data_IF_128672208027
#
_entry.id   IF_128672208027
#
_cell.length_a   1.000
_cell.length_b   1.000
_cell.length_c   1.000
_cell.angle_alpha   90.00
_cell.angle_beta   90.00
_cell.angle_gamma   90.00
#
_symmetry.space_group_name_H-M   'P 1'
#
loop_
_entity.id
_entity.type
_entity.pdbx_description
1 polymer ?
#
# COMPACT_ATOMS: atom_id res chain seq x y z
N UNK A 1 -6.04 -13.15 -2.38
CA UNK A 1 -4.63 -12.72 -2.37
C UNK A 1 -4.25 -11.67 -3.29
N UNK A 2 -4.31 -12.13 -5.09
CA UNK A 2 -3.64 -11.67 -5.93
C UNK A 2 -3.57 -9.82 -5.75
N UNK A 3 -5.07 -9.54 -5.66
CA UNK A 3 -5.54 -8.11 -5.29
C UNK A 3 -4.36 -7.11 -4.45
N UNK A 4 -4.55 -7.98 -3.29
CA UNK A 4 -3.47 -7.81 -1.88
C UNK A 4 -1.90 -7.79 -2.30
N UNK A 5 -1.69 -8.66 -2.89
CA UNK A 5 -0.11 -8.76 -3.95
C UNK A 5 0.27 -7.41 -4.31
N UNK A 6 -0.87 -7.47 -5.32
CA UNK A 6 -0.45 -6.48 -6.08
C UNK A 6 -0.56 -5.42 -5.50
N UNK A 7 -1.46 -4.79 -4.13
CA UNK A 7 -1.27 -3.52 -3.38
C UNK A 7 0.18 -3.26 -2.74
N UNK A 8 0.71 -4.44 -2.08
CA UNK A 8 2.07 -4.62 -1.65
C UNK A 8 3.13 -4.04 -2.46
N UNK A 9 3.10 -4.69 -4.07
CA UNK A 9 3.67 -4.50 -4.46
C UNK A 9 4.14 -3.16 -5.74
N UNK A 10 2.78 -2.81 -5.25
CA UNK A 10 2.45 -1.38 -5.94
C UNK A 10 3.15 -0.03 -5.07
N UNK A 11 2.89 -0.09 -3.32
CA UNK A 11 3.55 0.31 -2.24
C UNK A 11 5.36 0.08 -2.69
N UNK A 12 5.98 -0.90 -2.93
CA UNK A 12 7.46 -1.72 -2.92
C UNK A 12 7.73 -0.83 -4.26
N UNK A 13 7.30 -0.50 -5.31
CA UNK A 13 7.62 0.02 -6.70
C UNK A 13 7.77 1.32 -6.81
N UNK A 14 6.51 2.10 -6.52
CA UNK A 14 6.30 3.37 -6.59
C UNK A 14 6.99 4.07 -5.21
N UNK A 15 7.53 3.21 -4.17
CA UNK A 15 8.09 4.15 -2.88
C UNK A 15 7.06 5.27 -2.29
N UNK A 16 6.24 4.97 -3.13
CA UNK A 16 4.55 6.17 -2.54
C UNK A 16 5.54 7.87 -2.67
N UNK A 17 6.31 7.58 -4.03
CA UNK A 17 6.78 9.13 -4.36
C UNK A 17 5.62 9.30 -5.82
N UNK A 18 5.20 8.66 -5.96
CA UNK A 18 3.78 9.01 -6.85
C UNK A 18 3.22 9.91 -6.55
N UNK A 19 2.48 10.81 -7.51
CA UNK A 19 1.68 11.51 -6.70
C UNK A 19 0.17 10.90 -6.82
N UNK A 20 -0.79 10.26 -6.29
CA UNK A 20 -1.75 9.94 -6.20
C UNK A 20 -2.85 10.71 -6.79
N UNK A 21 -4.12 10.92 -7.73
CA UNK A 21 -4.80 12.11 -7.75
C UNK A 21 -5.68 11.25 -8.35
N UNK A 22 -7.14 11.48 -8.41
CA UNK A 22 -8.41 10.94 -9.16
C UNK A 22 -8.79 12.15 -9.79
N UNK A 23 -9.53 11.64 -10.99
CA UNK A 23 -10.16 11.98 -11.83
C UNK A 23 -11.33 13.45 -11.49
N UNK A 24 -11.56 13.35 -10.43
CA UNK A 24 -12.50 14.16 -9.72
C UNK A 24 -11.78 15.58 -8.96
N UNK A 25 -10.51 15.60 -9.28
CA UNK A 25 -9.29 16.78 -8.98
C UNK A 25 -8.67 17.32 -9.95
N UNK A 26 -9.74 17.31 -11.53
CA UNK A 26 -9.64 17.66 -12.64
C UNK A 26 -7.97 18.17 -12.46
N UNK A 27 -7.70 19.68 -12.97
CA UNK A 27 -6.51 19.65 -13.40
C UNK A 27 -5.75 20.21 -11.76
N UNK A 28 -4.45 19.72 -11.65
CA UNK A 28 -3.81 19.90 -10.94
C UNK A 28 -3.16 21.22 -10.56
N UNK A 29 -3.35 22.58 -10.05
CA UNK A 29 -2.58 23.78 -9.83
C UNK A 29 -1.47 23.71 -8.49
N UNK A 30 -2.15 22.84 -7.87
CA UNK A 30 -0.76 22.89 -6.43
C UNK A 30 0.17 22.01 -6.29
N UNK A 31 1.12 22.27 -6.07
CA UNK A 31 2.21 21.18 -5.76
C UNK A 31 2.77 20.77 -3.96
N UNK A 32 2.40 20.06 -3.93
CA UNK A 32 2.72 19.77 -2.43
C UNK A 32 4.56 19.70 -2.67
N UNK A 33 5.09 19.48 -0.91
CA UNK A 33 6.40 19.00 -1.12
C UNK A 33 6.52 18.29 0.28
N UNK A 34 5.24 17.33 0.42
CA UNK A 34 5.21 16.42 1.70
C UNK A 34 5.66 15.19 0.93
N UNK A 35 6.49 14.18 1.65
CA UNK A 35 7.23 13.09 1.00
C UNK A 35 6.28 11.49 0.51
N UNK A 36 4.80 12.10 0.83
CA UNK A 36 4.34 11.06 0.15
C UNK A 36 2.87 11.92 -0.12
N UNK A 37 2.39 12.20 -1.31
CA UNK A 37 1.18 12.77 -1.65
C UNK A 37 0.10 12.48 -2.13
N UNK A 38 -1.06 12.05 -1.52
CA UNK A 38 -2.65 11.16 -1.40
C UNK A 38 -3.39 12.41 -2.14
N UNK A 39 -4.11 13.29 -2.92
CA UNK A 39 -5.29 13.74 -3.30
C UNK A 39 -6.39 13.65 -2.39
N UNK A 40 -6.96 14.21 -1.52
CA UNK A 40 -8.60 14.12 -1.29
C UNK A 40 -9.24 14.42 -3.01
N UNK A 41 -10.00 12.90 -3.38
CA UNK A 41 -10.85 12.89 -4.53
C UNK A 41 -11.97 14.18 -4.44
N UNK A 42 -12.17 14.92 -3.17
CA UNK A 42 -13.43 15.58 -2.86
C UNK A 42 -12.35 17.20 -2.79
N UNK A 43 -11.50 17.06 -2.38
CA UNK A 43 -10.40 18.32 -1.98
C UNK A 43 -9.58 18.68 -2.55
N UNK A 44 -8.88 18.95 -4.07
CA UNK A 44 -7.57 19.04 -4.17
C UNK A 44 -6.43 20.10 -3.72
N UNK A 45 -7.03 20.85 -2.84
CA UNK A 45 -6.03 21.22 -2.00
C UNK A 45 -5.55 20.61 -0.51
N UNK A 46 -6.00 19.34 0.02
CA UNK A 46 -5.58 18.22 0.82
C UNK A 46 -5.21 17.24 0.63
N UNK A 47 -3.93 16.98 0.90
CA UNK A 47 -2.76 15.80 0.79
C UNK A 47 -3.70 15.36 1.95
N UNK A 48 -3.94 13.94 1.95
CA UNK A 48 -4.35 13.06 3.20
C UNK A 48 -3.54 12.42 3.88
N UNK A 49 -2.23 12.28 2.82
CA UNK A 49 -0.92 11.96 3.55
C UNK A 49 -0.23 12.73 4.11
N UNK A 50 -0.33 13.93 4.24
CA UNK A 50 0.63 15.03 4.70
C UNK A 50 1.46 14.79 6.36
N UNK A 51 0.90 14.06 7.02
CA UNK A 51 1.30 13.35 8.06
C UNK A 51 2.40 12.41 7.80
N UNK A 52 2.40 11.77 6.87
CA UNK A 52 3.47 10.78 6.72
C UNK A 52 4.74 11.45 6.80
N UNK A 53 5.73 11.15 7.74
CA UNK A 53 7.13 11.58 7.38
C UNK A 53 8.05 10.60 6.50
N UNK A 54 9.37 11.51 6.15
CA UNK A 54 9.73 10.60 5.09
C UNK A 54 10.60 9.39 5.31
N UNK A 55 10.75 9.32 7.15
CA UNK A 55 11.20 8.35 7.51
C UNK A 55 9.78 6.97 8.15
N UNK A 56 9.10 7.27 7.90
CA UNK A 56 7.76 6.94 8.40
C UNK A 56 7.36 5.83 6.71
N UNK A 57 7.44 7.08 5.34
CA UNK A 57 7.67 6.77 4.13
C UNK A 57 8.56 5.05 3.81
N UNK A 58 10.14 5.71 4.05
CA UNK A 58 10.98 4.53 4.17
C UNK A 58 10.48 3.19 4.86
N UNK A 59 10.34 3.11 5.81
CA UNK A 59 9.43 2.27 6.66
C UNK A 59 8.37 1.72 6.67
N UNK A 60 7.23 2.10 5.79
CA UNK A 60 6.44 1.40 5.38
C UNK A 60 6.52 0.81 3.73
N UNK A 61 7.68 1.06 2.85
CA UNK A 61 7.93 0.94 1.54
C UNK A 61 8.81 -0.45 2.08
N UNK A 62 9.41 -0.45 3.09
CA UNK A 62 10.46 -1.58 3.47
C UNK A 62 9.55 -2.90 4.17
N UNK A 63 8.31 -2.65 4.62
CA UNK A 63 7.37 -3.76 5.15
C UNK A 63 6.91 -4.37 4.66
N UNK A 64 6.26 -3.50 3.07
CA UNK A 64 5.45 -3.67 2.14
C UNK A 64 6.47 -4.27 0.77
N UNK A 65 7.38 -4.40 0.74
CA UNK A 65 8.65 -5.40 0.10
C UNK A 65 8.66 -6.47 0.77
N UNK A 66 9.17 -6.97 1.97
CA UNK A 66 8.79 -7.77 2.62
C UNK A 66 7.88 -8.56 2.77
N UNK A 67 6.51 -7.43 3.24
CA UNK A 67 4.94 -8.55 2.98
C UNK A 67 4.67 -8.71 1.57
N UNK A 68 5.35 -8.62 0.61
CA UNK A 68 5.15 -8.74 -0.55
C UNK A 68 5.89 -10.22 -0.93
N UNK A 69 7.29 -10.46 -0.31
CA UNK A 69 7.83 -11.39 -0.79
C UNK A 69 6.98 -12.60 -0.04
N UNK A 70 7.03 -12.26 1.10
CA UNK A 70 6.30 -13.09 1.74
C UNK A 70 4.44 -14.17 1.75
N UNK A 71 4.11 -12.99 1.06
CA UNK A 71 2.50 -12.98 0.52
C UNK A 71 2.67 -14.10 -0.67
N UNK A 72 3.92 -13.23 -1.80
CA UNK A 72 4.29 -14.14 -2.71
C UNK A 72 4.33 -15.66 -3.20
N UNK A 73 5.32 -15.72 -1.46
CA UNK A 73 6.04 -16.80 -1.43
C UNK A 73 5.00 -17.99 -0.70
N UNK A 74 3.89 -17.17 0.05
CA UNK A 74 2.85 -18.16 0.36
C UNK A 74 1.49 -18.66 -0.53
N UNK A 75 1.31 -17.83 -1.52
CA UNK A 75 0.89 -17.88 -2.52
C UNK A 75 1.12 -18.85 -3.95
N UNK A 76 2.84 -18.57 -3.81
CA UNK A 76 3.59 -20.21 -4.79
C UNK A 76 3.55 -21.28 -4.01
N UNK A 77 3.42 -20.91 -2.58
CA UNK A 77 3.37 -22.39 -1.95
C UNK A 77 2.67 -23.54 -1.45
N UNK A 78 1.31 -22.35 -2.02
CA UNK A 78 -0.26 -22.56 -1.61
C UNK A 78 -0.15 -23.10 0.37
N UNK A 79 0.82 -22.43 1.28
CA UNK A 79 1.04 -22.36 2.64
C UNK A 79 0.13 -21.09 3.05
N UNK A 80 -1.16 -21.86 4.26
CA UNK A 80 -2.13 -20.89 5.03
C UNK A 80 -1.46 -20.79 6.17
N UNK A 81 0.32 -21.32 6.77
CA UNK A 81 0.69 -20.87 8.04
C UNK A 81 1.71 -19.76 7.74
N UNK A 82 2.08 -19.51 6.27
CA UNK A 82 3.26 -18.40 5.60
C UNK A 82 2.28 -16.91 5.75
N UNK A 83 0.69 -17.49 5.40
CA UNK A 83 -0.25 -16.21 5.40
C UNK A 83 -0.08 -15.97 6.95
N UNK A 84 -0.38 -16.73 8.03
CA UNK A 84 -0.09 -16.44 9.15
C UNK A 84 1.10 -15.19 9.88
N UNK A 85 2.08 -15.19 9.31
CA UNK A 85 3.04 -14.25 9.39
C UNK A 85 2.83 -12.66 8.81
N UNK A 86 1.69 -13.05 8.21
CA UNK A 86 1.53 -11.79 7.67
C UNK A 86 0.38 -10.77 8.84
N UNK A 87 -0.83 -12.19 8.45
CA UNK A 87 -2.03 -11.53 9.39
C UNK A 87 -2.20 -11.78 10.84
N UNK A 88 -1.00 -12.54 11.47
CA UNK A 88 -1.19 -13.18 12.92
C UNK A 88 -1.68 -14.43 12.94
N UNK A 89 -1.66 -15.17 14.03
CA UNK A 89 -2.37 -16.80 14.32
C UNK A 89 -3.80 -16.73 14.23
N UNK A 90 -4.36 -15.77 14.00
CA UNK A 90 -5.63 -15.90 14.14
C UNK A 90 -6.68 -15.61 12.60
N UNK A 91 -5.82 -15.50 11.69
CA UNK A 91 -6.05 -15.54 10.12
C UNK A 91 -6.59 -16.97 9.81
N UNK A 92 -7.83 -17.26 9.33
CA UNK A 92 -8.22 -17.82 9.04
C UNK A 92 -8.72 -18.17 7.62
N UNK A 93 -8.77 -18.81 6.37
CA UNK A 93 -9.72 -18.81 5.10
C UNK A 93 -11.01 -19.42 5.90
N UNK A 94 -11.93 -18.41 5.21
CA UNK A 94 -13.69 -19.17 5.20
C UNK A 94 -13.31 -20.54 4.32
N UNK A 95 -13.72 -21.48 4.11
CA UNK A 95 -14.01 -22.08 2.99
C UNK A 95 -15.30 -21.90 2.69
N UNK A 96 -15.05 -21.79 0.94
CA UNK A 96 -16.21 -21.70 -0.01
C UNK A 96 -17.36 -22.83 0.24
N UNK A 97 -18.13 -22.55 0.42
CA UNK A 97 -19.37 -23.39 0.56
C UNK A 97 -20.39 -23.43 -0.85
#
# INVERSE_FOLDING_TARGET
EKRFRDFLLYIAQSELKEVISFPENGKLLITFSDPVVILDPVCDTNNVASRITDSERIEIVKVANESWETANFASIADDLDIWKELFGNRFKVKEDK
#
